data_IF_759598827115
#
_entry.id   IF_759598827115
#
_cell.length_a   1.000
_cell.length_b   1.000
_cell.length_c   1.000
_cell.angle_alpha   90.00
_cell.angle_beta   90.00
_cell.angle_gamma   90.00
#
_symmetry.space_group_name_H-M   'P 1'
#
loop_
_entity.id
_entity.type
_entity.pdbx_description
1 polymer ?
#
# COMPACT_ATOMS: atom_id res chain seq x y z
N UNK A 1 42.09 28.22 15.79
CA UNK A 1 41.17 29.27 15.45
C UNK A 1 40.47 28.45 13.74
N UNK A 2 39.64 28.13 13.51
CA UNK A 2 38.98 27.58 12.60
C UNK A 2 38.84 26.13 12.36
N UNK A 3 37.57 25.74 12.55
CA UNK A 3 36.51 25.15 12.25
C UNK A 3 36.07 23.76 11.07
N UNK A 4 36.25 22.79 11.44
CA UNK A 4 35.64 21.74 10.67
C UNK A 4 34.44 21.87 10.19
N UNK A 5 34.17 22.34 8.75
CA UNK A 5 32.70 22.43 8.27
C UNK A 5 32.41 20.59 8.06
N UNK A 6 31.21 20.44 8.70
CA UNK A 6 30.40 19.00 8.40
C UNK A 6 29.77 19.12 7.74
N UNK A 7 29.77 18.43 6.40
CA UNK A 7 29.15 17.91 5.40
C UNK A 7 27.74 17.45 6.16
N UNK A 8 26.87 17.59 5.92
CA UNK A 8 25.81 16.64 6.20
C UNK A 8 24.82 16.33 4.86
N UNK A 9 25.47 15.05 4.59
CA UNK A 9 24.97 14.38 3.08
C UNK A 9 23.53 14.28 3.15
N UNK A 10 22.44 14.60 2.69
CA UNK A 10 21.29 15.14 3.25
C UNK A 10 20.75 13.52 1.88
N UNK A 11 20.73 12.54 2.29
CA UNK A 11 20.37 11.24 1.52
C UNK A 11 18.84 11.69 1.89
N UNK A 12 18.69 11.99 0.31
CA UNK A 12 16.79 11.74 -0.49
C UNK A 12 15.97 10.65 -0.50
N UNK A 13 16.25 10.46 0.44
CA UNK A 13 14.72 9.57 0.56
C UNK A 13 13.68 10.18 -0.21
N UNK A 14 13.53 8.55 -1.04
CA UNK A 14 12.40 9.22 -2.38
C UNK A 14 11.15 8.91 -1.35
N UNK A 15 10.72 10.25 -0.81
CA UNK A 15 9.34 10.23 -0.26
C UNK A 15 8.36 10.15 -1.69
N UNK A 16 7.56 9.25 -0.89
CA UNK A 16 6.10 9.35 -1.71
C UNK A 16 5.51 10.73 -2.16
N UNK A 17 5.41 11.66 -2.83
CA UNK A 17 5.20 12.54 -2.88
C UNK A 17 3.31 12.98 -2.56
N UNK A 18 2.63 12.43 -1.82
CA UNK A 18 1.26 12.45 -1.53
C UNK A 18 0.69 11.17 -0.36
N UNK A 19 -0.31 11.46 -0.23
CA UNK A 19 -1.06 10.37 1.29
C UNK A 19 -0.76 8.94 0.70
N UNK A 20 -0.10 8.34 1.54
CA UNK A 20 -0.32 6.86 1.40
C UNK A 20 -1.11 6.25 2.32
N UNK A 21 -2.09 5.49 2.01
CA UNK A 21 -2.84 4.40 2.77
C UNK A 21 -2.76 2.97 2.40
N UNK A 22 -2.40 2.48 3.80
CA UNK A 22 -2.54 1.08 3.50
C UNK A 22 -3.68 0.38 4.19
N UNK A 23 -4.59 -0.63 4.10
CA UNK A 23 -5.60 -1.10 4.21
C UNK A 23 -5.36 -2.62 4.28
N UNK A 24 -6.13 -3.07 5.37
CA UNK A 24 -6.10 -4.36 5.91
C UNK A 24 -6.94 -4.58 6.73
N UNK A 25 -7.23 -6.15 6.61
CA UNK A 25 -8.32 -6.73 7.41
C UNK A 25 -8.07 -6.66 8.89
N UNK A 26 -8.77 -6.22 10.09
CA UNK A 26 -8.68 -6.78 11.51
C UNK A 26 -7.91 -7.99 11.74
N UNK A 27 -8.39 -9.51 11.08
CA UNK A 27 -7.97 -10.55 11.23
C UNK A 27 -6.58 -10.64 10.68
N UNK A 28 -6.39 -10.00 9.72
CA UNK A 28 -4.99 -10.53 9.76
C UNK A 28 -3.74 -9.31 10.14
N UNK A 29 -3.97 -7.99 10.64
CA UNK A 29 -3.72 -7.06 11.37
C UNK A 29 -3.33 -7.78 12.83
N UNK A 30 -4.54 -8.67 13.57
CA UNK A 30 -4.31 -9.17 14.60
C UNK A 30 -3.36 -10.10 14.47
N UNK A 31 -2.86 -10.92 13.23
CA UNK A 31 -1.16 -11.82 13.51
C UNK A 31 -0.10 -10.85 13.28
N UNK A 32 1.08 -10.97 14.27
CA UNK A 32 2.25 -10.63 14.74
C UNK A 32 2.54 -10.77 13.28
N UNK A 33 3.05 -11.72 12.44
CA UNK A 33 3.94 -11.56 11.05
C UNK A 33 3.17 -10.89 10.15
N UNK A 34 2.12 -10.61 10.07
CA UNK A 34 1.35 -9.32 9.45
C UNK A 34 1.10 -8.64 10.09
N UNK A 35 1.10 -7.88 11.13
CA UNK A 35 1.49 -6.64 11.45
C UNK A 35 2.85 -6.09 11.22
N UNK A 36 3.72 -6.92 11.22
CA UNK A 36 5.00 -6.48 10.83
C UNK A 36 5.53 -6.12 8.96
N UNK A 37 4.40 -6.53 8.26
CA UNK A 37 4.30 -6.26 7.03
C UNK A 37 3.65 -4.84 7.10
N UNK A 38 2.77 -4.43 7.94
CA UNK A 38 1.74 -3.20 7.51
C UNK A 38 2.84 -1.86 8.26
N UNK A 39 3.71 -2.20 9.61
CA UNK A 39 4.24 -1.42 10.14
C UNK A 39 5.74 -1.09 8.93
N UNK A 40 6.37 -1.98 8.75
CA UNK A 40 7.50 -1.81 7.11
C UNK A 40 6.31 -1.12 6.08
N UNK A 41 5.28 -1.75 6.13
CA UNK A 41 4.96 -0.50 5.02
C UNK A 41 4.75 1.63 5.69
N UNK A 42 4.15 1.31 6.94
CA UNK A 42 4.06 2.28 7.43
C UNK A 42 5.54 3.05 7.80
N UNK A 43 6.36 2.62 8.03
CA UNK A 43 8.05 3.37 8.04
C UNK A 43 7.99 3.77 6.94
N UNK A 44 7.88 2.66 5.69
CA UNK A 44 8.75 3.05 4.48
C UNK A 44 7.55 4.80 3.49
N UNK A 45 6.58 4.08 3.69
CA UNK A 45 5.93 5.19 2.93
C UNK A 45 5.44 6.29 3.88
N UNK A 46 5.35 6.31 5.19
CA UNK A 46 4.87 7.13 6.43
C UNK A 46 3.48 6.79 6.22
N UNK A 47 2.54 5.99 5.91
CA UNK A 47 1.09 5.63 5.66
C UNK A 47 0.33 5.84 6.88
N UNK A 48 -0.89 6.00 6.19
CA UNK A 48 -1.82 5.67 7.70
C UNK A 48 -2.91 4.69 7.38
N UNK A 49 -2.92 3.53 8.62
CA UNK A 49 -3.02 2.21 8.46
C UNK A 49 -4.76 2.26 8.58
N UNK A 50 -5.74 1.85 7.91
CA UNK A 50 -7.13 1.83 7.88
C UNK A 50 -7.40 -0.14 7.86
N UNK A 51 -8.52 -0.13 8.72
CA UNK A 51 -8.44 -1.37 9.16
C UNK A 51 -9.77 -1.61 8.47
N UNK A 52 -10.66 -2.73 7.87
CA UNK A 52 -12.16 -3.40 7.72
C UNK A 52 -12.34 -4.46 8.40
N UNK A 53 -13.36 -5.06 8.84
CA UNK A 53 -13.77 -6.67 9.71
C UNK A 53 -14.38 -7.42 8.76
N UNK A 54 -15.40 -7.11 7.76
CA UNK A 54 -16.10 -8.14 6.56
C UNK A 54 -15.88 -7.49 5.57
N UNK A 55 -15.50 -6.23 4.82
CA UNK A 55 -15.70 -6.11 3.34
C UNK A 55 -15.04 -4.63 3.54
N UNK A 56 -14.07 -4.95 2.70
CA UNK A 56 -13.16 -3.48 1.84
C UNK A 56 -13.86 -2.02 1.79
N UNK A 57 -15.76 -2.54 1.54
CA UNK A 57 -16.03 -1.41 1.38
C UNK A 57 -16.13 -0.54 2.55
N UNK A 58 -16.05 -1.76 3.82
CA UNK A 58 -16.36 -0.36 5.17
C UNK A 58 -15.49 0.82 5.42
N UNK A 59 -14.34 0.86 4.72
CA UNK A 59 -12.79 2.04 4.71
C UNK A 59 -13.59 2.71 3.54
N UNK A 60 -14.70 2.66 2.89
CA UNK A 60 -15.04 4.09 1.41
C UNK A 60 -14.71 5.15 2.37
N UNK A 61 -14.91 5.73 3.31
CA UNK A 61 -15.79 6.90 3.62
C UNK A 61 -14.83 7.57 4.41
N UNK A 62 -13.80 6.92 5.07
CA UNK A 62 -12.71 6.83 5.79
C UNK A 62 -11.24 7.50 4.87
N UNK A 63 -11.15 6.63 3.43
CA UNK A 63 -10.64 6.63 2.49
C UNK A 63 -10.71 7.95 1.57
N UNK A 64 -12.11 8.33 1.78
CA UNK A 64 -12.81 9.45 0.80
C UNK A 64 -12.43 10.53 1.70
N UNK A 65 -12.14 10.38 2.93
CA UNK A 65 -12.25 12.05 3.87
C UNK A 65 -10.16 12.34 3.74
N UNK A 66 -9.63 10.87 3.60
CA UNK A 66 -8.28 10.91 3.18
C UNK A 66 -7.66 11.10 2.28
N UNK A 67 -8.29 10.94 0.80
CA UNK A 67 -7.90 11.53 -0.17
C UNK A 67 -6.10 10.83 -0.71
N UNK A 68 -6.53 9.28 -0.52
CA UNK A 68 -4.88 8.98 -0.68
C UNK A 68 -4.68 9.26 -2.63
N UNK A 69 -2.97 9.61 -2.21
CA UNK A 69 -2.64 9.19 -3.97
C UNK A 69 -2.56 8.10 -4.00
N UNK A 70 -1.79 6.89 -2.99
CA UNK A 70 -1.46 5.78 -3.02
C UNK A 70 -2.38 4.62 -1.77
N UNK A 71 -2.33 3.52 -2.33
CA UNK A 71 -3.44 2.82 -1.63
C UNK A 71 -2.70 1.24 -1.49
N UNK A 72 -2.05 1.06 -0.59
CA UNK A 72 -2.25 -0.53 -0.47
C UNK A 72 -2.60 -1.33 0.57
N UNK A 73 -3.22 -2.53 -0.30
CA UNK A 73 -4.11 -3.22 0.19
C UNK A 73 -3.31 -4.53 0.79
N UNK A 74 -2.56 -4.51 1.95
CA UNK A 74 -2.18 -6.23 2.79
C UNK A 74 -3.69 -7.31 2.42
N UNK A 75 -3.28 -8.32 2.22
CA UNK A 75 -4.02 -9.47 1.86
C UNK A 75 -3.57 -10.85 2.01
N UNK A 76 -4.23 -12.08 2.65
CA UNK A 76 -3.61 -13.11 3.16
C UNK A 76 -3.99 -13.82 1.95
N UNK A 77 -3.00 -14.74 1.14
CA UNK A 77 -3.46 -16.09 0.55
C UNK A 77 -3.98 -17.14 0.78
N UNK A 78 -5.07 -18.30 0.59
CA UNK A 78 -5.88 -17.78 -0.11
C UNK A 78 -7.26 -17.18 0.12
N UNK A 79 -7.35 -17.38 1.21
CA UNK A 79 -8.63 -16.78 1.82
C UNK A 79 -9.09 -15.43 1.71
N UNK A 80 -8.34 -14.21 1.31
CA UNK A 80 -8.74 -12.39 1.12
C UNK A 80 -8.37 -12.49 -0.42
N UNK A 81 -7.62 -12.86 -0.61
CA UNK A 81 -7.04 -12.83 -2.72
C UNK A 81 -8.73 -13.56 -3.51
N UNK A 82 -9.24 -14.10 -3.01
CA UNK A 82 -10.08 -15.53 -3.90
C UNK A 82 -11.41 -14.40 -4.26
N UNK A 83 -11.74 -14.83 -5.30
CA UNK A 83 -12.96 -14.62 -5.87
C UNK A 83 -14.01 -13.43 -5.71
N UNK A 84 -13.76 -12.20 -5.28
CA UNK A 84 -14.11 -11.25 -5.69
C UNK A 84 -13.73 -9.71 -4.88
N UNK A 85 -12.67 -9.84 -4.01
CA UNK A 85 -11.73 -8.95 -3.60
C UNK A 85 -11.21 -7.82 -4.38
N UNK A 86 -10.30 -8.32 -5.75
CA UNK A 86 -9.83 -7.22 -6.57
C UNK A 86 -10.68 -6.58 -7.56
N UNK A 87 -12.13 -6.82 -7.72
CA UNK A 87 -13.29 -5.93 -8.31
C UNK A 87 -13.77 -4.97 -7.40
N UNK A 88 -13.89 -5.84 -6.37
CA UNK A 88 -14.70 -4.31 -4.53
C UNK A 88 -13.53 -3.18 -4.45
N UNK A 89 -11.92 -3.88 -4.82
CA UNK A 89 -11.20 -2.97 -4.91
C UNK A 89 -11.18 -1.80 -5.89
N UNK A 90 -11.62 -2.30 -6.70
CA UNK A 90 -11.12 -1.01 -8.30
C UNK A 90 -12.74 -0.75 -8.14
N UNK A 91 -13.78 -1.15 -7.79
CA UNK A 91 -14.81 -0.34 -7.77
C UNK A 91 -14.67 0.40 -6.82
N UNK A 92 -14.11 0.19 -5.32
CA UNK A 92 -14.39 1.22 -4.19
C UNK A 92 -12.80 2.24 -4.76
N UNK A 93 -11.68 1.98 -5.20
CA UNK A 93 -10.79 3.10 -5.85
C UNK A 93 -10.98 4.01 -6.56
N UNK A 94 -12.65 3.58 -7.25
CA UNK A 94 -12.90 4.29 -8.25
C UNK A 94 -14.66 5.33 -7.85
N UNK A 95 -14.76 5.55 -6.47
CA UNK A 95 -15.74 5.93 -5.98
C UNK A 95 -15.52 6.73 -4.72
N UNK A 96 -14.04 7.17 -4.58
CA UNK A 96 -13.90 8.04 -3.59
C UNK A 96 -13.85 9.61 -4.00
N UNK A 97 -14.10 9.68 -5.30
CA UNK A 97 -15.28 10.85 -5.58
C UNK A 97 -16.28 10.87 -6.88
N UNK A 98 -16.30 12.10 -7.12
CA UNK A 98 -17.68 11.66 -7.93
C UNK A 98 -17.38 11.55 -9.08
N UNK A 99 -15.89 11.95 -9.74
CA UNK A 99 -15.63 11.75 -11.36
C UNK A 99 -15.36 10.41 -11.96
N UNK A 100 -15.37 10.32 -13.40
CA UNK A 100 -15.21 9.04 -13.90
C UNK A 100 -14.08 8.02 -13.73
N UNK A 101 -13.33 8.70 -13.47
CA UNK A 101 -11.85 8.09 -13.29
C UNK A 101 -11.42 7.06 -11.88
N UNK A 102 -10.08 6.97 -12.08
CA UNK A 102 -9.73 6.30 -10.83
C UNK A 102 -9.04 7.43 -9.65
N UNK A 103 -9.28 6.61 -8.53
CA UNK A 103 -8.98 8.19 -7.41
C UNK A 103 -7.72 8.25 -7.08
N UNK A 104 -7.13 6.90 -7.06
CA UNK A 104 -5.72 6.57 -6.56
C UNK A 104 -4.71 5.51 -7.38
N UNK A 105 -3.80 5.34 -7.34
CA UNK A 105 -2.97 4.46 -7.30
C UNK A 105 -2.77 3.19 -6.59
N UNK A 106 -3.20 2.54 -6.79
CA UNK A 106 -3.30 0.95 -5.93
C UNK A 106 -2.35 -0.39 -6.19
N UNK A 107 -2.15 -0.90 -5.60
CA UNK A 107 -1.66 -2.20 -5.19
C UNK A 107 -1.89 -3.24 -4.09
N UNK A 108 -2.05 -4.73 -4.10
CA UNK A 108 -1.76 -5.66 -3.53
C UNK A 108 -1.15 -6.22 -2.74
N UNK A 109 -0.23 -6.08 -1.53
CA UNK A 109 0.60 -6.42 -0.97
C UNK A 109 0.93 -8.29 -0.81
N UNK A 110 0.83 -9.14 -0.85
CA UNK A 110 0.84 -10.30 -0.67
C UNK A 110 2.19 -11.42 -0.68
N UNK A 111 1.62 -12.53 -0.53
CA UNK A 111 2.24 -13.31 -0.02
C UNK A 111 2.40 -14.82 0.50
N UNK A 112 2.68 -16.02 -0.26
CA UNK A 112 2.58 -17.36 -0.15
C UNK A 112 2.54 -17.44 1.69
N UNK A 113 3.41 -16.85 2.16
CA UNK A 113 3.88 -16.69 4.04
C UNK A 113 4.45 -15.06 4.30
N UNK A 114 3.63 -14.75 5.89
CA UNK A 114 3.92 -13.67 6.00
C UNK A 114 5.57 -13.03 5.55
N UNK A 115 6.43 -13.93 5.44
CA UNK A 115 7.51 -13.26 5.38
C UNK A 115 7.92 -13.33 3.80
N UNK A 116 7.21 -13.69 3.32
CA UNK A 116 7.08 -13.11 1.69
C UNK A 116 6.94 -12.21 1.66
N UNK A 117 5.70 -11.44 1.89
CA UNK A 117 5.29 -10.26 1.67
C UNK A 117 5.85 -9.66 2.55
N UNK A 118 6.60 -9.64 3.37
CA UNK A 118 7.88 -8.80 4.37
C UNK A 118 8.98 -8.14 3.23
N UNK A 119 8.99 -9.38 2.82
CA UNK A 119 10.13 -9.22 2.18
C UNK A 119 10.07 -8.24 0.49
N UNK A 120 9.02 -8.44 -0.12
CA UNK A 120 8.58 -8.13 -0.89
C UNK A 120 8.31 -6.32 -0.24
N UNK A 121 7.68 -5.76 1.00
CA UNK A 121 7.79 -4.77 1.38
C UNK A 121 9.19 -3.75 1.68
N UNK A 122 10.35 -4.58 2.23
CA UNK A 122 11.25 -4.62 2.51
C UNK A 122 12.55 -4.19 1.20
N UNK A 123 12.21 -4.64 0.36
CA UNK A 123 13.25 -4.18 -0.78
C UNK A 123 13.24 -3.15 -1.37
N UNK A 124 14.04 -2.31 -1.59
CA UNK A 124 15.00 -0.85 -1.63
C UNK A 124 14.34 -0.64 -3.30
N UNK A 125 14.57 -1.69 -3.82
CA UNK A 125 13.95 -1.14 -5.70
C UNK A 125 13.86 -2.34 -6.01
N UNK A 126 12.63 -2.17 -7.34
CA UNK A 126 12.20 -3.02 -8.10
C UNK A 126 12.62 -2.36 -9.37
N UNK A 127 13.31 -2.95 -10.59
CA UNK A 127 12.86 -2.45 -11.66
C UNK A 127 11.67 -3.29 -12.54
N UNK A 128 10.96 -1.90 -12.49
CA UNK A 128 9.60 -1.84 -13.38
C UNK A 128 10.14 -1.83 -15.47
N UNK A 129 9.67 -3.31 -15.88
CA UNK A 129 10.51 -3.04 -17.01
C UNK A 129 8.67 -3.30 -17.88
N UNK A 130 8.49 -2.18 -18.57
CA UNK A 130 7.17 -1.79 -19.42
C UNK A 130 7.39 -2.69 -20.70
N UNK A 131 6.44 -3.38 -21.00
CA UNK A 131 6.46 -4.32 -22.12
C UNK A 131 5.17 -4.07 -22.84
N UNK A 132 5.05 -3.92 -24.01
CA UNK A 132 3.69 -3.78 -24.66
C UNK A 132 3.06 -4.92 -24.85
N UNK A 133 2.20 -5.07 -24.60
CA UNK A 133 1.39 -6.26 -24.72
C UNK A 133 0.40 -5.85 -25.68
N UNK A 134 0.73 -6.33 -26.94
CA UNK A 134 -0.63 -6.24 -28.03
C UNK A 134 -1.55 -7.42 -28.21
N UNK A 135 -2.61 -7.14 -27.99
CA UNK A 135 -3.27 -8.48 -28.26
C UNK A 135 -3.88 -8.48 -29.92
N UNK A 136 -3.45 -9.20 -30.40
CA UNK A 136 -3.62 -9.37 -31.82
C UNK A 136 -5.22 -10.19 -31.92
#
# INVERSE_FOLDING_TARGET
>A
MMWLVHLWLVLATPGHAGPYAIVVSEETLGMPEWAQVVEALKAKYKGKVFTYRTLVAEVKDSLRAFRPKYVCFVLRPPSEVRNYVGISINRLTRELDDDPYGDAIWGIVTGYTPEDALRLVSIDGFRVRKVLAGTS
#
